data_IF_231601906092
#
_entry.id   IF_231601906092
#
_cell.length_a   1.000
_cell.length_b   1.000
_cell.length_c   1.000
_cell.angle_alpha   90.00
_cell.angle_beta   90.00
_cell.angle_gamma   90.00
#
_symmetry.space_group_name_H-M   'P 1'
#
loop_
_entity.id
_entity.type
_entity.pdbx_description
1 polymer ?
#
# COMPACT_ATOMS: atom_id res chain seq x y z
N UNK A 1 43.43 10.86 -29.95
CA UNK A 1 43.57 9.05 -30.17
C UNK A 1 43.08 7.90 -29.39
N UNK A 2 43.81 8.13 -28.27
CA UNK A 2 43.84 7.13 -27.42
C UNK A 2 42.30 6.80 -26.48
N UNK A 3 41.00 8.42 -26.75
CA UNK A 3 39.72 8.36 -26.01
C UNK A 3 38.86 7.69 -26.91
N UNK A 4 38.91 7.02 -27.71
CA UNK A 4 37.96 6.45 -28.77
C UNK A 4 37.87 5.29 -28.99
N UNK A 5 39.51 4.79 -28.48
CA UNK A 5 39.51 3.28 -28.07
C UNK A 5 38.84 2.60 -27.07
N UNK A 6 39.34 3.75 -25.90
CA UNK A 6 38.89 2.90 -24.44
C UNK A 6 36.88 2.67 -25.11
N UNK A 7 36.40 3.47 -25.38
CA UNK A 7 34.77 3.81 -25.73
C UNK A 7 34.72 2.59 -26.44
N UNK A 8 35.16 1.93 -27.53
CA UNK A 8 34.71 0.27 -28.23
C UNK A 8 34.80 -0.41 -27.89
N UNK A 9 35.86 -0.47 -26.59
CA UNK A 9 35.85 -1.97 -25.40
C UNK A 9 35.48 -2.05 -24.32
N UNK A 10 34.67 -1.10 -24.06
CA UNK A 10 33.47 -1.22 -23.04
C UNK A 10 32.11 -1.53 -23.76
N UNK A 11 31.67 -1.31 -24.72
CA UNK A 11 30.93 -1.12 -25.44
C UNK A 11 30.71 -3.25 -25.70
N UNK A 12 31.73 -3.34 -26.28
CA UNK A 12 31.74 -4.99 -26.52
C UNK A 12 31.95 -5.45 -25.37
N UNK A 13 32.15 -5.34 -24.05
CA UNK A 13 32.05 -6.20 -22.50
C UNK A 13 30.56 -6.06 -22.29
N UNK A 14 30.06 -4.79 -22.57
CA UNK A 14 28.51 -4.70 -21.99
C UNK A 14 27.67 -5.86 -23.07
N UNK A 15 27.94 -6.17 -24.33
CA UNK A 15 27.50 -7.13 -25.01
C UNK A 15 27.97 -8.30 -24.76
N UNK A 16 29.41 -8.32 -24.41
CA UNK A 16 29.58 -10.01 -24.24
C UNK A 16 29.00 -10.16 -22.60
N UNK A 17 28.42 -9.66 -21.47
CA UNK A 17 27.83 -9.87 -20.67
C UNK A 17 26.55 -9.93 -20.89
N UNK A 18 25.70 -9.15 -21.83
CA UNK A 18 24.26 -9.19 -22.32
C UNK A 18 24.13 -10.70 -23.32
N UNK A 19 24.82 -11.28 -23.63
CA UNK A 19 25.27 -12.41 -24.35
C UNK A 19 25.18 -13.53 -23.47
N UNK A 20 26.20 -13.69 -22.24
CA UNK A 20 25.93 -14.37 -21.33
C UNK A 20 24.67 -14.43 -20.62
N UNK A 21 23.87 -13.47 -19.85
CA UNK A 21 23.04 -13.25 -19.72
C UNK A 21 22.20 -14.31 -20.24
N UNK A 22 22.20 -13.81 -21.76
CA UNK A 22 21.15 -14.73 -22.28
C UNK A 22 21.24 -16.03 -22.63
N UNK A 23 22.02 -16.52 -22.94
CA UNK A 23 22.69 -17.68 -22.98
C UNK A 23 22.45 -18.58 -21.54
N UNK A 24 23.00 -17.83 -19.98
CA UNK A 24 22.16 -18.50 -18.97
C UNK A 24 21.02 -18.68 -18.61
N UNK A 25 20.30 -17.56 -19.74
CA UNK A 25 18.66 -17.66 -19.24
C UNK A 25 17.93 -19.20 -20.14
N UNK A 26 18.79 -19.43 -21.87
CA UNK A 26 18.65 -20.43 -22.34
C UNK A 26 18.85 -21.42 -21.51
N UNK A 27 20.05 -21.51 -21.00
CA UNK A 27 20.60 -22.82 -20.27
C UNK A 27 19.02 -23.29 -19.37
N UNK A 28 18.81 -22.15 -18.16
CA UNK A 28 17.73 -22.47 -17.09
C UNK A 28 16.22 -23.42 -17.86
N UNK A 29 15.83 -22.12 -19.00
CA UNK A 29 15.07 -22.56 -19.29
C UNK A 29 14.65 -24.36 -20.46
N UNK A 30 16.02 -24.42 -21.33
CA UNK A 30 16.44 -25.82 -21.38
C UNK A 30 16.11 -27.36 -20.05
N UNK A 31 16.80 -26.59 -19.36
CA UNK A 31 17.06 -27.52 -17.71
C UNK A 31 15.63 -27.50 -17.54
N UNK A 32 14.60 -26.70 -17.27
CA UNK A 32 13.39 -26.89 -17.18
C UNK A 32 12.46 -27.46 -17.74
N UNK A 33 12.88 -27.57 -19.16
CA UNK A 33 11.83 -28.92 -20.35
C UNK A 33 12.48 -30.16 -19.99
N UNK A 34 13.63 -29.99 -19.69
CA UNK A 34 13.87 -31.52 -19.39
C UNK A 34 13.65 -32.05 -18.00
N UNK A 35 13.47 -31.28 -16.71
CA UNK A 35 12.73 -32.05 -15.62
C UNK A 35 11.33 -31.93 -16.18
N UNK A 36 10.46 -31.34 -16.93
CA UNK A 36 9.20 -31.23 -17.17
C UNK A 36 9.15 -33.08 -17.64
N UNK A 37 10.65 -33.23 -18.54
CA UNK A 37 10.55 -34.34 -19.52
C UNK A 37 10.38 -35.39 -18.31
N UNK A 38 11.45 -35.45 -17.82
CA UNK A 38 11.80 -36.52 -16.73
C UNK A 38 10.75 -36.72 -15.48
N UNK A 39 9.77 -36.00 -15.19
CA UNK A 39 8.10 -35.92 -14.44
C UNK A 39 7.54 -36.28 -15.09
N UNK A 40 7.24 -36.07 -16.37
CA UNK A 40 6.26 -36.80 -17.27
C UNK A 40 6.66 -38.68 -17.24
N UNK A 41 7.79 -38.64 -18.14
CA UNK A 41 8.20 -40.09 -17.65
C UNK A 41 7.75 -41.05 -16.35
N UNK A 42 8.28 -39.88 -15.22
CA UNK A 42 8.30 -41.09 -14.43
C UNK A 42 6.30 -41.24 -13.88
N UNK A 43 5.59 -40.59 -14.22
CA UNK A 43 4.15 -40.39 -13.75
C UNK A 43 3.87 -41.53 -15.00
N UNK A 44 4.14 -41.65 -16.09
CA UNK A 44 3.85 -42.82 -17.38
C UNK A 44 4.62 -44.06 -16.57
N UNK A 45 6.01 -44.08 -15.94
CA UNK A 45 6.44 -45.34 -15.29
C UNK A 45 5.32 -45.59 -14.11
N UNK A 46 5.17 -45.19 -13.73
CA UNK A 46 3.85 -45.17 -12.20
C UNK A 46 2.43 -45.63 -12.79
N UNK A 47 1.88 -45.12 -13.59
CA UNK A 47 0.81 -45.41 -14.49
C UNK A 47 1.27 -47.17 -14.98
N UNK A 48 2.08 -47.52 -15.30
CA UNK A 48 2.42 -48.40 -15.78
C UNK A 48 2.22 -49.73 -15.09
N UNK A 49 3.26 -49.13 -13.87
CA UNK A 49 3.33 -50.09 -12.78
C UNK A 49 2.51 -50.09 -11.54
N UNK A 50 1.22 -49.28 -11.95
CA UNK A 50 -0.41 -49.70 -11.10
C UNK A 50 -0.78 -50.37 -11.89
N UNK A 51 -1.25 -50.49 -12.97
CA UNK A 51 -1.81 -51.43 -13.97
C UNK A 51 -0.93 -52.67 -14.43
N UNK A 52 0.33 -53.11 -14.01
CA UNK A 52 0.74 -54.29 -13.69
C UNK A 52 -0.08 -54.62 -12.48
N UNK A 53 0.27 -54.02 -11.52
CA UNK A 53 -0.35 -54.66 -9.83
C UNK A 53 -1.68 -54.42 -9.81
N UNK A 54 -2.61 -53.99 -10.68
CA UNK A 54 -3.91 -54.28 -10.45
C UNK A 54 -4.41 -55.42 -11.60
N UNK A 55 -3.07 -55.74 -12.79
CA UNK A 55 -3.61 -56.98 -13.11
C UNK A 55 -3.18 -58.64 -12.77
N UNK A 56 -2.22 -58.09 -11.55
CA UNK A 56 -1.73 -59.23 -10.88
C UNK A 56 -2.92 -59.79 -9.61
N UNK A 57 -3.58 -58.42 -8.77
CA UNK A 57 -4.96 -58.23 -7.79
C UNK A 57 -5.86 -58.95 -8.56
N UNK A 58 -6.05 -59.03 -9.65
CA UNK A 58 -7.64 -59.23 -10.21
C UNK A 58 -8.09 -61.26 -9.73
N UNK A 59 -6.97 -61.58 -9.27
CA UNK A 59 -7.08 -63.26 -9.43
C UNK A 59 -7.68 -63.21 -8.02
N UNK A 60 -7.79 -62.82 -7.03
CA UNK A 60 -8.75 -63.12 -5.40
C UNK A 60 -9.81 -62.25 -4.72
N UNK A 61 -10.60 -61.50 -5.40
CA UNK A 61 -11.31 -60.44 -4.78
C UNK A 61 -12.62 -60.66 -5.11
N UNK A 62 -13.63 -60.19 -4.56
CA UNK A 62 -15.23 -60.73 -4.33
C UNK A 62 -15.64 -59.27 -5.47
N UNK A 63 -15.93 -59.07 -6.93
CA UNK A 63 -16.68 -58.50 -7.46
C UNK A 63 -16.90 -57.23 -6.90
N UNK A 64 -18.02 -56.98 -5.78
CA UNK A 64 -18.54 -55.74 -5.54
C UNK A 64 -17.32 -54.75 -4.88
N UNK A 65 -16.21 -55.76 -3.92
CA UNK A 65 -15.31 -54.81 -3.07
C UNK A 65 -14.15 -54.39 -4.09
N UNK A 66 -14.25 -54.75 -5.35
CA UNK A 66 -13.13 -54.28 -6.56
C UNK A 66 -13.49 -53.20 -7.38
N UNK A 67 -15.52 -52.63 -7.20
CA UNK A 67 -15.92 -51.71 -8.17
C UNK A 67 -16.06 -50.48 -6.88
N UNK A 68 -15.75 -50.75 -5.93
CA UNK A 68 -15.97 -49.66 -4.52
C UNK A 68 -14.25 -49.43 -4.37
N UNK A 69 -13.63 -50.31 -4.97
CA UNK A 69 -12.35 -49.98 -4.84
C UNK A 69 -11.75 -48.85 -5.88
N UNK A 70 -12.07 -49.49 -7.01
CA UNK A 70 -11.78 -48.77 -8.36
C UNK A 70 -12.59 -47.10 -8.29
N UNK A 71 -13.47 -46.95 -7.82
CA UNK A 71 -14.54 -45.73 -7.81
C UNK A 71 -13.54 -44.73 -6.63
N UNK A 72 -12.91 -45.20 -5.58
CA UNK A 72 -12.35 -44.50 -4.72
C UNK A 72 -10.75 -44.14 -5.52
N UNK A 73 -10.12 -44.85 -5.71
CA UNK A 73 -8.76 -45.17 -6.60
C UNK A 73 -9.11 -44.30 -7.56
N UNK A 74 -10.34 -44.11 -8.45
CA UNK A 74 -10.65 -43.27 -9.62
C UNK A 74 -10.96 -41.97 -8.88
N UNK A 75 -11.39 -41.61 -8.08
CA UNK A 75 -11.79 -40.44 -7.29
C UNK A 75 -10.24 -39.41 -6.93
N UNK A 76 -9.83 -40.39 -5.98
CA UNK A 76 -8.54 -39.86 -6.06
C UNK A 76 -7.55 -39.26 -6.40
N UNK A 77 -7.18 -40.27 -7.97
CA UNK A 77 -6.68 -40.08 -8.93
C UNK A 77 -7.28 -38.18 -10.05
N UNK A 78 -8.14 -38.49 -9.72
CA UNK A 78 -9.19 -36.85 -10.33
C UNK A 78 -8.35 -35.90 -8.89
N UNK A 79 -8.20 -35.96 -8.09
CA UNK A 79 -8.31 -35.00 -7.09
C UNK A 79 -6.55 -34.70 -7.31
N UNK A 80 -5.70 -35.53 -7.16
CA UNK A 80 -4.08 -35.25 -7.49
C UNK A 80 -4.30 -34.84 -8.72
N UNK A 81 -4.91 -34.91 -9.66
CA UNK A 81 -4.36 -34.35 -11.00
C UNK A 81 -4.99 -32.76 -11.07
N UNK A 82 -6.07 -32.86 -10.12
CA UNK A 82 -6.20 -30.89 -10.18
C UNK A 82 -5.75 -30.57 -9.40
N UNK A 83 -4.95 -30.97 -8.54
CA UNK A 83 -4.18 -30.12 -7.08
C UNK A 83 -2.78 -30.10 -8.19
N UNK A 84 -2.29 -31.25 -8.94
CA UNK A 84 -0.71 -30.81 -10.22
C UNK A 84 -1.45 -29.39 -10.85
N UNK A 85 -2.51 -30.22 -11.57
CA UNK A 85 -2.67 -28.91 -12.54
C UNK A 85 -2.76 -27.25 -12.24
N UNK A 86 -3.43 -27.39 -10.77
CA UNK A 86 -3.32 -25.78 -10.20
C UNK A 86 -2.24 -25.41 -9.61
N UNK A 87 -1.23 -26.20 -9.39
CA UNK A 87 0.38 -26.03 -8.91
C UNK A 87 0.87 -25.43 -10.04
N UNK A 88 1.05 -26.05 -11.18
CA UNK A 88 1.58 -25.95 -12.45
C UNK A 88 0.99 -24.51 -13.54
N UNK A 89 -0.73 -24.34 -12.89
CA UNK A 89 -0.78 -22.94 -13.12
C UNK A 89 0.05 -21.63 -12.46
N UNK A 90 -0.13 -21.97 -11.58
CA UNK A 90 0.33 -20.92 -10.23
C UNK A 90 2.12 -21.08 -10.56
N UNK A 91 2.70 -21.96 -10.84
CA UNK A 91 4.05 -21.80 -11.64
C UNK A 91 4.19 -20.65 -11.82
N UNK A 92 3.34 -21.28 -13.63
CA UNK A 92 3.92 -20.67 -15.11
C UNK A 92 3.20 -19.13 -14.86
N UNK A 93 2.48 -18.89 -14.06
CA UNK A 93 1.86 -17.53 -13.50
C UNK A 93 3.13 -16.88 -13.32
N UNK A 94 3.78 -17.57 -12.12
CA UNK A 94 4.91 -16.80 -11.25
C UNK A 94 5.96 -16.74 -12.33
N UNK A 95 6.20 -17.25 -13.43
CA UNK A 95 7.26 -17.25 -14.31
C UNK A 95 7.04 -16.24 -15.17
N UNK A 96 5.81 -16.21 -15.86
CA UNK A 96 5.31 -15.06 -16.41
C UNK A 96 5.34 -13.69 -15.75
N UNK A 97 4.78 -13.80 -14.71
CA UNK A 97 5.14 -12.25 -13.48
C UNK A 97 6.59 -11.77 -13.61
N UNK A 98 7.69 -13.07 -13.57
CA UNK A 98 9.05 -13.12 -13.25
C UNK A 98 10.12 -12.26 -14.59
N UNK A 99 9.05 -13.13 -15.85
CA UNK A 99 9.35 -12.50 -17.28
C UNK A 99 9.24 -11.03 -17.49
N UNK A 100 7.69 -10.54 -17.42
CA UNK A 100 6.93 -9.16 -17.63
C UNK A 100 8.20 -8.37 -16.25
N UNK A 101 8.16 -8.54 -15.26
CA UNK A 101 9.28 -7.79 -14.59
C UNK A 101 10.04 -7.29 -15.63
N UNK A 102 11.04 -8.51 -15.44
CA UNK A 102 12.45 -8.26 -16.26
C UNK A 102 12.32 -7.71 -17.66
N UNK A 103 11.33 -7.70 -18.29
CA UNK A 103 11.20 -6.97 -19.65
C UNK A 103 10.94 -5.48 -19.15
N UNK A 104 10.25 -5.13 -18.47
CA UNK A 104 9.92 -3.53 -18.04
C UNK A 104 11.10 -2.82 -17.47
N UNK A 105 12.02 -3.66 -16.29
CA UNK A 105 13.41 -3.22 -16.17
C UNK A 105 14.28 -2.65 -17.25
N UNK A 106 14.19 -3.78 -18.19
CA UNK A 106 15.52 -3.45 -19.70
C UNK A 106 14.59 -2.25 -20.16
N UNK A 107 13.45 -1.66 -20.02
CA UNK A 107 12.72 -0.68 -20.69
C UNK A 107 12.86 0.19 -19.86
N UNK A 108 13.26 0.28 -18.74
CA UNK A 108 13.19 1.45 -18.32
C UNK A 108 14.82 2.22 -17.79
N UNK A 109 15.83 0.87 -18.54
CA UNK A 109 16.89 1.28 -18.54
C UNK A 109 17.22 2.16 -19.89
N UNK A 110 16.50 1.45 -20.81
CA UNK A 110 16.64 1.72 -22.10
C UNK A 110 15.80 3.47 -22.24
N UNK A 111 14.66 3.80 -21.66
CA UNK A 111 14.50 5.04 -21.38
C UNK A 111 15.21 6.00 -20.71
N UNK A 112 16.05 5.31 -19.90
CA UNK A 112 17.09 6.26 -18.72
C UNK A 112 18.20 6.78 -19.54
N UNK A 113 18.59 5.72 -20.83
CA UNK A 113 20.06 5.89 -21.52
C UNK A 113 19.16 6.70 -22.39
N UNK A 114 17.72 7.21 -23.04
CA UNK A 114 18.03 8.05 -24.80
C UNK A 114 17.54 9.48 -23.30
N UNK A 115 17.26 9.67 -22.31
CA UNK A 115 17.25 10.72 -21.89
C UNK A 115 18.44 11.94 -21.42
N UNK A 116 19.29 11.60 -21.95
CA UNK A 116 21.15 12.45 -21.79
C UNK A 116 21.13 13.31 -23.00
N UNK A 117 19.82 13.39 -24.00
CA UNK A 117 20.20 14.05 -24.93
C UNK A 117 19.03 15.43 -25.21
N UNK A 118 18.68 16.34 -24.22
CA UNK A 118 18.54 17.44 -24.58
C UNK A 118 18.61 18.74 -23.79
N UNK A 119 19.20 19.59 -24.73
CA UNK A 119 19.79 21.09 -23.81
C UNK A 119 18.11 21.85 -23.01
N UNK A 120 18.49 22.02 -22.00
CA UNK A 120 17.57 22.21 -20.83
C UNK A 120 18.16 23.87 -21.00
N UNK A 121 16.94 25.07 -21.72
CA UNK A 121 17.31 26.36 -21.25
C UNK A 121 16.17 26.29 -20.24
N UNK A 122 17.15 26.62 -18.90
CA UNK A 122 16.07 27.20 -17.72
C UNK A 122 16.71 28.15 -16.68
N UNK A 123 15.91 28.99 -16.77
CA UNK A 123 16.35 30.66 -15.87
C UNK A 123 16.23 29.79 -14.64
N UNK A 124 17.61 30.03 -13.74
CA UNK A 124 18.05 30.25 -12.57
C UNK A 124 17.26 30.75 -11.67
N UNK A 125 16.63 30.05 -10.53
CA UNK A 125 16.52 30.77 -8.95
C UNK A 125 16.36 29.76 -7.78
N UNK A 126 16.88 29.10 -7.97
CA UNK A 126 17.44 27.78 -7.01
C UNK A 126 17.57 28.96 -5.13
N UNK A 127 16.81 28.93 -4.77
CA UNK A 127 16.83 29.45 -3.40
C UNK A 127 17.22 28.34 -2.89
N UNK A 128 18.37 28.20 -1.90
CA UNK A 128 19.04 26.92 -1.90
C UNK A 128 17.92 26.37 -0.03
N UNK A 129 17.28 25.86 -0.45
CA UNK A 129 16.54 25.07 0.66
C UNK A 129 17.37 24.49 1.91
N UNK A 130 17.48 25.23 3.01
CA UNK A 130 18.27 25.20 3.90
C UNK A 130 17.60 23.81 4.57
N UNK A 131 18.81 22.42 4.15
CA UNK A 131 18.66 20.97 5.33
C UNK A 131 18.20 20.84 6.64
N UNK A 132 17.45 20.52 6.98
CA UNK A 132 17.21 20.56 8.36
C UNK A 132 18.38 19.46 8.99
N UNK A 133 18.44 19.36 10.46
CA UNK A 133 19.10 18.80 11.21
C UNK A 133 18.44 18.75 12.76
N UNK A 134 19.12 17.72 13.66
CA UNK A 134 18.17 17.30 14.83
C UNK A 134 18.70 18.68 15.54
N UNK A 135 19.51 19.85 15.66
CA UNK A 135 19.57 20.60 16.67
C UNK A 135 18.95 21.45 16.14
N UNK A 136 18.30 21.73 15.45
CA UNK A 136 17.32 22.55 14.63
C UNK A 136 16.22 22.75 15.39
N UNK A 137 15.39 21.98 16.06
CA UNK A 137 14.81 21.35 17.06
C UNK A 137 15.07 21.17 18.32
N UNK A 138 14.02 21.37 19.03
CA UNK A 138 13.34 20.86 20.60
C UNK A 138 12.23 19.92 20.79
N UNK A 139 12.84 18.65 21.29
CA UNK A 139 12.05 17.61 21.34
C UNK A 139 10.89 17.69 22.42
N UNK A 140 9.90 17.64 22.45
CA UNK A 140 9.24 17.86 23.67
C UNK A 140 8.44 16.28 24.33
N UNK A 141 8.04 15.72 23.32
CA UNK A 141 7.02 14.50 23.98
C UNK A 141 6.60 13.67 22.87
N UNK A 142 6.44 12.52 22.71
CA UNK A 142 5.95 11.15 21.71
C UNK A 142 4.29 11.76 22.03
N UNK A 143 4.10 11.68 20.58
CA UNK A 143 2.39 11.77 20.34
C UNK A 143 2.23 10.22 19.64
N UNK A 144 3.13 9.08 19.20
CA UNK A 144 2.32 8.22 18.42
C UNK A 144 3.68 7.30 18.71
N UNK A 145 3.24 6.09 18.76
CA UNK A 145 4.60 5.12 18.55
C UNK A 145 3.90 4.13 17.19
N UNK A 146 5.26 3.86 16.52
CA UNK A 146 4.93 2.91 15.16
C UNK A 146 5.66 1.66 15.40
N UNK A 147 5.67 0.53 14.32
CA UNK A 147 6.04 -0.88 14.19
C UNK A 147 7.98 -0.52 14.01
N UNK A 148 8.27 0.53 13.25
CA UNK A 148 9.60 0.79 13.31
C UNK A 148 10.48 2.18 14.06
N UNK A 149 9.75 3.16 14.52
CA UNK A 149 9.69 4.13 14.96
C UNK A 149 8.67 4.76 15.94
N UNK A 150 8.74 6.55 15.94
CA UNK A 150 8.02 7.17 17.05
C UNK A 150 7.79 8.66 16.01
N UNK A 151 6.46 9.01 16.27
CA UNK A 151 6.61 10.52 16.18
C UNK A 151 6.88 11.71 17.68
N UNK A 152 7.09 11.89 17.18
CA UNK A 152 7.94 13.24 18.36
C UNK A 152 7.00 14.89 18.07
N UNK A 153 6.22 15.07 19.01
CA UNK A 153 6.35 16.55 18.87
C UNK A 153 7.58 17.50 18.80
N UNK A 154 7.71 18.49 18.38
CA UNK A 154 8.90 18.94 17.83
C UNK A 154 8.67 20.37 17.61
N UNK A 155 9.73 21.55 18.57
CA UNK A 155 9.30 22.90 18.43
C UNK A 155 10.38 23.46 17.76
N UNK A 156 10.82 23.56 16.38
CA UNK A 156 11.64 24.39 15.42
C UNK A 156 12.07 25.66 16.85
N UNK A 157 13.44 25.64 16.37
CA UNK A 157 14.44 26.64 17.40
C UNK A 157 14.85 28.00 16.04
N UNK A 158 14.03 28.34 15.41
CA UNK A 158 14.31 29.10 14.51
C UNK A 158 12.88 30.37 14.48
N UNK A 159 11.78 29.56 14.45
CA UNK A 159 10.18 29.98 14.37
C UNK A 159 9.46 30.21 15.28
N UNK A 160 9.62 29.16 16.18
CA UNK A 160 9.21 28.56 17.15
C UNK A 160 7.78 27.69 17.21
N UNK A 161 7.91 27.59 15.85
CA UNK A 161 6.24 26.94 15.58
C UNK A 161 6.67 25.21 15.54
N UNK A 162 5.40 24.29 16.04
CA UNK A 162 5.62 22.96 16.44
C UNK A 162 5.40 22.21 14.92
N UNK A 163 6.25 20.69 15.07
CA UNK A 163 6.08 20.12 13.86
C UNK A 163 5.81 18.54 14.69
N UNK A 164 5.47 17.74 13.84
CA UNK A 164 5.46 16.12 14.16
C UNK A 164 6.79 15.60 13.24
N UNK A 165 7.91 15.22 14.01
CA UNK A 165 8.90 14.11 13.63
C UNK A 165 9.04 13.09 13.79
N UNK A 166 8.94 11.98 12.39
CA UNK A 166 8.71 11.33 12.62
C UNK A 166 10.47 10.48 12.42
N UNK A 167 10.48 9.82 13.63
CA UNK A 167 11.62 8.51 13.37
C UNK A 167 11.72 7.38 13.54
N UNK A 168 12.70 7.16 12.16
CA UNK A 168 12.57 5.64 12.02
C UNK A 168 13.56 5.39 12.61
N UNK A 169 14.18 3.52 12.80
CA UNK A 169 15.32 3.36 13.37
C UNK A 169 15.45 2.68 11.68
N UNK A 170 16.82 2.94 11.29
CA UNK A 170 17.14 2.65 10.14
C UNK A 170 17.51 0.73 10.24
N UNK A 171 18.06 0.21 11.34
CA UNK A 171 18.36 -0.72 11.50
C UNK A 171 16.68 -2.00 11.56
N UNK A 172 15.60 -1.69 12.10
CA UNK A 172 14.18 -1.61 12.40
C UNK A 172 13.54 -1.68 10.80
N UNK A 173 13.84 -0.69 9.74
CA UNK A 173 13.34 -0.38 8.80
C UNK A 173 13.94 -1.66 7.51
N UNK A 174 15.07 -2.01 7.90
CA UNK A 174 15.95 -3.08 7.16
C UNK A 174 15.27 -4.08 7.54
N UNK A 175 15.34 -4.55 8.85
CA UNK A 175 15.31 -5.98 9.30
C UNK A 175 13.30 -5.82 8.92
N UNK A 176 12.45 -5.54 9.03
CA UNK A 176 11.31 -5.81 8.61
C UNK A 176 11.03 -5.43 7.12
N UNK A 177 12.39 -5.45 6.31
CA UNK A 177 12.30 -5.41 5.06
C UNK A 177 11.04 -3.70 4.24
N UNK A 178 11.25 -3.24 5.25
CA UNK A 178 9.91 -1.76 4.86
C UNK A 178 11.13 -0.60 4.12
N UNK A 179 12.50 -1.05 3.59
CA UNK A 179 13.02 -0.09 2.50
C UNK A 179 12.58 0.44 1.46
N UNK A 180 12.18 -0.06 1.20
CA UNK A 180 11.23 0.52 -0.44
C UNK A 180 10.11 1.47 -0.16
N UNK A 181 9.14 1.16 0.73
CA UNK A 181 8.13 1.48 1.73
C UNK A 181 8.45 2.96 2.50
N UNK A 182 9.34 3.14 3.03
CA UNK A 182 9.84 4.36 3.42
C UNK A 182 10.54 4.95 2.62
N UNK A 183 11.53 4.98 1.42
CA UNK A 183 11.38 5.44 0.40
C UNK A 183 10.51 6.18 -0.58
N UNK A 184 9.34 5.49 -0.71
CA UNK A 184 8.56 5.86 -1.28
C UNK A 184 7.22 6.46 -0.50
N UNK A 185 6.92 6.52 0.80
CA UNK A 185 6.40 7.27 1.35
C UNK A 185 7.16 8.81 1.53
N UNK A 186 8.32 8.83 1.61
CA UNK A 186 9.18 9.93 1.52
C UNK A 186 8.76 10.62 -0.20
N UNK A 187 9.09 10.13 -0.93
CA UNK A 187 9.20 10.70 -2.06
C UNK A 187 7.57 11.03 -2.48
N UNK A 188 6.57 10.49 -2.13
CA UNK A 188 5.53 10.45 -2.54
C UNK A 188 5.27 12.08 -1.81
N UNK A 189 5.34 12.27 -0.41
CA UNK A 189 5.26 13.39 0.21
C UNK A 189 6.22 14.45 -0.17
N UNK A 190 6.84 14.17 -0.27
CA UNK A 190 7.89 15.40 -1.44
C UNK A 190 7.14 15.81 -2.74
N UNK A 191 6.53 15.70 -3.11
CA UNK A 191 5.25 15.69 -4.41
C UNK A 191 4.01 15.93 -4.48
N UNK A 192 3.24 15.69 -3.25
CA UNK A 192 1.81 16.10 -3.20
C UNK A 192 2.11 17.03 -2.14
N UNK A 193 1.29 17.89 -2.46
CA UNK A 193 0.25 19.29 -2.01
C UNK A 193 -0.92 19.61 -1.93
N UNK A 194 -2.11 19.61 -0.98
CA UNK A 194 -3.30 19.85 -0.95
C UNK A 194 -3.97 19.60 0.19
N UNK A 195 -4.72 20.66 0.42
CA UNK A 195 -5.45 21.14 1.68
C UNK A 195 -6.00 20.08 2.52
N UNK A 196 -6.44 18.75 2.46
CA UNK A 196 -6.40 17.75 3.25
C UNK A 196 -5.74 16.94 3.76
N UNK A 197 -4.21 17.16 2.83
CA UNK A 197 -3.02 16.07 3.09
C UNK A 197 -2.30 16.98 3.95
N UNK A 198 -1.35 15.85 4.90
CA UNK A 198 -0.74 16.06 5.45
C UNK A 198 0.83 16.54 4.78
N UNK A 199 1.59 17.52 5.14
CA UNK A 199 2.59 18.43 4.21
C UNK A 199 3.59 17.93 5.38
N UNK A 200 5.08 17.81 4.43
CA UNK A 200 6.38 17.36 4.85
C UNK A 200 7.34 18.09 4.24
N UNK A 201 7.79 19.01 5.50
CA UNK A 201 8.73 20.06 5.05
C UNK A 201 10.09 19.59 4.66
N UNK A 202 10.38 18.78 5.54
CA UNK A 202 11.91 18.17 4.88
C UNK A 202 12.13 16.71 5.40
N UNK A 203 13.44 16.26 5.25
CA UNK A 203 13.71 15.07 5.78
C UNK A 203 14.83 15.18 6.22
N UNK A 204 15.86 14.52 7.35
CA UNK A 204 17.36 14.10 7.26
C UNK A 204 17.55 12.91 7.72
N UNK A 205 18.97 12.19 8.22
CA UNK A 205 19.27 11.42 8.42
C UNK A 205 20.56 11.58 9.00
N UNK A 206 20.64 10.73 10.26
CA UNK A 206 22.02 10.80 11.29
C UNK A 206 22.04 9.08 11.05
N UNK A 207 23.28 7.98 12.08
CA UNK A 207 23.74 7.27 12.05
C UNK A 207 22.23 5.92 11.71
N UNK A 208 22.12 6.27 12.81
CA UNK A 208 20.75 5.51 13.03
C UNK A 208 19.57 5.43 12.98
N UNK A 209 19.10 6.74 12.11
CA UNK A 209 18.02 6.88 12.08
C UNK A 209 17.15 7.55 10.92
N UNK A 210 16.37 7.67 10.55
CA UNK A 210 15.60 8.97 9.07
C UNK A 210 14.86 9.83 10.03
N UNK A 211 14.73 10.71 9.37
CA UNK A 211 13.68 11.62 10.26
C UNK A 211 12.91 12.29 8.77
N UNK A 212 11.47 12.53 9.75
CA UNK A 212 10.96 13.35 8.40
C UNK A 212 10.27 14.31 9.45
N UNK A 213 10.07 15.72 9.04
CA UNK A 213 9.67 16.67 9.74
C UNK A 213 8.22 17.12 8.69
N UNK A 214 6.91 17.29 9.47
CA UNK A 214 5.79 16.97 9.12
C UNK A 214 4.70 18.02 10.05
N UNK A 215 4.09 18.46 9.53
CA UNK A 215 2.81 19.50 10.02
C UNK A 215 2.56 18.79 11.03
N UNK A 216 2.63 19.57 12.51
CA UNK A 216 1.86 19.01 13.67
C UNK A 216 0.23 19.39 13.33
N UNK A 217 -0.42 18.14 13.83
CA UNK A 217 -2.10 18.24 13.46
C UNK A 217 -2.46 18.51 15.13
N UNK A 218 -2.69 19.13 15.22
CA UNK A 218 -3.15 19.59 17.39
C UNK A 218 -4.17 18.86 17.74
N UNK A 219 -5.70 18.57 16.71
CA UNK A 219 -6.51 18.03 17.37
C UNK A 219 -6.98 16.47 17.47
N UNK A 220 -6.03 15.58 17.01
CA UNK A 220 -5.90 14.38 17.26
C UNK A 220 -6.65 13.41 16.00
N UNK A 221 -6.87 12.62 16.37
CA UNK A 221 -7.58 11.26 15.45
C UNK A 221 -8.87 11.16 15.68
N UNK A 222 -9.13 11.27 14.37
CA UNK A 222 -10.90 11.67 13.80
C UNK A 222 -11.21 10.60 14.41
N UNK A 223 -10.80 8.75 14.59
CA UNK A 223 -10.63 7.44 15.06
C UNK A 223 -11.46 7.70 16.77
N UNK A 224 -11.04 8.62 17.77
CA UNK A 224 -10.75 9.20 18.95
C UNK A 224 -12.10 9.66 19.24
N UNK A 225 -12.67 10.66 17.93
CA UNK A 225 -13.88 11.30 17.88
C UNK A 225 -15.33 10.39 17.61
N UNK A 226 -14.92 9.37 16.78
CA UNK A 226 -16.28 8.51 16.49
C UNK A 226 -16.44 7.63 17.63
N UNK A 227 -14.90 7.05 18.24
CA UNK A 227 -15.23 6.17 19.69
C UNK A 227 -16.10 6.74 20.40
N UNK A 228 -15.72 8.72 20.69
CA UNK A 228 -16.71 8.97 21.99
C UNK A 228 -18.23 9.21 20.97
N UNK A 229 -18.28 9.68 20.46
CA UNK A 229 -19.93 9.88 19.58
C UNK A 229 -20.07 8.61 19.44
N UNK A 230 -19.43 7.14 19.55
CA UNK A 230 -19.89 6.22 19.39
C UNK A 230 -20.66 5.82 17.54
N UNK A 231 -21.11 7.15 16.95
CA UNK A 231 -21.00 7.24 15.21
C UNK A 231 -21.74 8.58 15.40
N UNK A 232 -21.33 9.10 14.09
CA UNK A 232 -21.54 10.57 13.92
C UNK A 232 -23.30 10.31 12.45
N UNK A 233 -23.66 11.37 12.82
CA UNK A 233 -25.07 11.66 11.98
C UNK A 233 -24.50 11.84 11.21
N UNK A 234 -25.28 11.55 9.97
CA UNK A 234 -25.27 11.45 8.29
C UNK A 234 -24.42 13.01 7.73
N UNK A 235 -24.99 14.08 8.29
CA UNK A 235 -24.53 14.89 7.60
C UNK A 235 -22.68 15.45 8.03
N UNK A 236 -22.56 15.20 9.11
CA UNK A 236 -21.10 15.00 10.24
C UNK A 236 -20.24 14.51 9.18
N UNK A 237 -21.05 12.61 8.89
CA UNK A 237 -20.14 12.02 8.16
C UNK A 237 -19.90 12.25 6.80
N UNK A 238 -20.95 13.47 6.11
CA UNK A 238 -21.10 13.73 4.68
C UNK A 238 -19.97 14.53 4.96
N UNK A 239 -19.63 15.41 5.87
CA UNK A 239 -18.45 16.27 5.46
C UNK A 239 -16.90 15.80 5.46
N UNK A 240 -16.74 14.93 6.51
CA UNK A 240 -15.22 13.99 6.48
C UNK A 240 -15.21 13.47 4.88
N UNK A 241 -16.22 12.60 4.37
CA UNK A 241 -16.01 12.38 3.58
C UNK A 241 -15.65 12.87 2.38
N UNK A 242 -16.95 14.36 2.27
CA UNK A 242 -16.48 15.41 0.99
C UNK A 242 -14.75 15.13 1.09
N UNK A 243 -14.41 15.78 2.36
CA UNK A 243 -12.50 16.07 2.46
C UNK A 243 -11.49 14.68 2.15
N UNK A 244 -12.14 13.63 2.30
CA UNK A 244 -11.77 12.65 1.76
C UNK A 244 -11.44 11.90 0.20
N UNK A 245 -12.96 12.67 -0.25
CA UNK A 245 -12.52 12.08 -1.63
C UNK A 245 -11.89 13.45 -2.02
N UNK A 246 -11.67 14.61 -1.77
CA UNK A 246 -11.32 15.55 -2.78
C UNK A 246 -9.47 14.80 -2.81
N UNK A 247 -9.44 14.43 -1.21
CA UNK A 247 -7.93 14.19 -1.31
C UNK A 247 -7.44 12.73 -2.14
N UNK A 248 -8.78 11.56 -1.93
CA UNK A 248 -8.95 11.10 -3.12
C UNK A 248 -8.13 10.90 -4.92
N UNK A 249 -9.17 11.63 -4.94
CA UNK A 249 -9.00 12.57 -6.00
C UNK A 249 -7.92 12.98 -6.56
N UNK A 250 -7.47 13.82 -5.68
CA UNK A 250 -6.29 14.47 -6.07
C UNK A 250 -5.01 13.33 -6.35
N UNK A 251 -4.45 12.54 -5.01
CA UNK A 251 -3.59 11.51 -5.15
C UNK A 251 -4.11 10.70 -6.57
N UNK A 252 -5.58 10.34 -6.87
CA UNK A 252 -5.57 9.60 -7.86
C UNK A 252 -5.08 10.17 -9.45
N UNK A 253 -5.46 11.23 -9.17
CA UNK A 253 -4.64 11.89 -10.39
C UNK A 253 -3.51 12.47 -10.94
N UNK A 254 -2.20 11.85 -9.53
CA UNK A 254 -0.97 12.00 -9.54
C UNK A 254 -0.49 10.39 -9.43
N UNK A 255 -1.76 9.73 -9.62
CA UNK A 255 -1.17 7.95 -10.09
C UNK A 255 -0.50 7.71 -8.76
N UNK A 256 -1.34 7.87 -7.51
CA UNK A 256 -1.07 7.11 -6.34
C UNK A 256 -2.08 6.70 -5.66
N UNK A 257 -1.97 5.67 -5.20
CA UNK A 257 -2.74 5.01 -4.64
C UNK A 257 -2.48 4.78 -3.09
N UNK A 258 -3.53 5.02 -1.98
CA UNK A 258 -3.17 5.23 -0.43
C UNK A 258 -3.00 4.30 0.28
N UNK A 259 -3.86 2.92 0.03
CA UNK A 259 -3.80 1.90 0.65
C UNK A 259 -4.06 1.69 2.10
N UNK A 260 -4.32 3.10 3.24
CA UNK A 260 -4.71 2.65 4.17
C UNK A 260 -5.50 3.45 4.54
N UNK A 261 -6.44 3.67 4.40
CA UNK A 261 -8.02 5.10 4.82
C UNK A 261 -8.35 3.80 5.85
N UNK A 262 -8.23 4.51 6.83
CA UNK A 262 -8.86 4.43 8.56
C UNK A 262 -9.07 5.78 9.20
N UNK A 263 -10.15 5.98 10.25
CA UNK A 263 -10.36 7.06 11.10
C UNK A 263 -8.62 7.04 11.76
N UNK A 264 -7.90 6.40 12.30
CA UNK A 264 -6.55 6.35 12.80
C UNK A 264 -5.46 7.28 12.01
N UNK A 265 -6.30 7.44 10.48
CA UNK A 265 -4.70 7.47 9.58
C UNK A 265 -5.36 9.27 9.66
N UNK A 266 -6.67 9.91 9.77
CA UNK A 266 -7.38 10.41 9.48
C UNK A 266 -7.24 11.86 10.91
N UNK A 267 -6.42 12.76 10.56
CA UNK A 267 -6.16 14.09 11.91
C UNK A 267 -7.10 15.16 11.80
N UNK A 268 -7.63 15.16 12.59
CA UNK A 268 -7.95 16.82 12.29
C UNK A 268 -7.73 17.63 12.92
N UNK A 269 -7.21 18.89 11.98
CA UNK A 269 -6.34 20.38 12.31
C UNK A 269 -7.22 21.03 13.35
N UNK A 270 -6.38 22.33 13.68
CA UNK A 270 -7.71 23.55 14.68
C UNK A 270 -8.49 23.49 14.47
N UNK A 271 -8.76 24.13 13.37
CA UNK A 271 -10.80 24.50 12.49
C UNK A 271 -11.51 23.02 12.50
N UNK A 272 -10.96 21.85 12.75
CA UNK A 272 -11.79 20.47 12.67
C UNK A 272 -11.66 20.13 10.99
N UNK A 273 -11.12 20.27 10.35
CA UNK A 273 -11.01 19.93 8.61
C UNK A 273 -9.82 18.55 8.70
N UNK A 274 -10.10 17.88 7.97
CA UNK A 274 -9.44 16.58 7.84
C UNK A 274 -7.80 17.08 7.54
N UNK A 275 -6.87 16.39 7.98
CA UNK A 275 -5.10 15.83 7.50
C UNK A 275 -5.15 14.00 6.91
N UNK A 276 -5.04 13.88 6.12
CA UNK A 276 -4.89 12.59 5.85
C UNK A 276 -2.96 12.28 6.37
N UNK A 277 -3.22 11.21 7.02
CA UNK A 277 -1.34 11.47 7.49
C UNK A 277 -1.21 9.58 6.92
N UNK A 278 0.50 9.44 7.17
CA UNK A 278 0.76 7.55 7.09
C UNK A 278 0.44 7.57 5.78
N UNK A 279 1.75 7.70 4.61
CA UNK A 279 1.74 7.44 3.66
C UNK A 279 2.62 6.08 3.58
N UNK A 280 3.21 5.43 4.28
CA UNK A 280 3.58 4.04 4.53
C UNK A 280 3.09 3.13 3.47
N UNK A 281 2.16 3.10 3.52
CA UNK A 281 1.32 1.81 1.77
C UNK A 281 1.19 3.27 0.69
N UNK A 282 1.03 4.23 1.04
CA UNK A 282 0.39 4.71 -0.53
C UNK A 282 1.75 4.07 -1.67
N UNK A 283 1.51 4.23 -2.80
CA UNK A 283 2.21 4.04 -3.82
C UNK A 283 2.11 4.85 -5.15
N UNK A 284 2.89 4.93 -5.77
CA UNK A 284 3.12 5.50 -7.17
C UNK A 284 2.74 4.45 -7.90
N UNK A 285 2.08 4.62 -8.98
CA UNK A 285 1.34 3.65 -9.68
C UNK A 285 0.89 3.58 -11.02
N UNK A 286 1.70 4.28 -12.02
CA UNK A 286 1.32 4.90 -13.32
C UNK A 286 0.78 4.05 -14.11
N UNK A 287 1.26 2.44 -14.55
CA UNK A 287 0.46 1.53 -14.51
C UNK A 287 -1.03 1.08 -14.42
N UNK A 288 -1.29 1.83 -13.28
CA UNK A 288 -2.40 2.05 -12.32
C UNK A 288 -2.87 0.05 -11.80
N UNK A 289 -2.27 -1.02 -12.12
CA UNK A 289 -1.83 -1.98 -11.51
C UNK A 289 -0.46 -2.32 -9.97
N UNK A 290 -0.73 -2.66 -8.94
CA UNK A 290 0.00 -3.10 -7.87
C UNK A 290 -0.62 -4.44 -7.50
N UNK A 291 0.48 -5.03 -6.52
CA UNK A 291 0.48 -7.00 -6.43
C UNK A 291 0.41 -6.88 -4.71
N UNK A 292 1.17 -6.04 -3.82
CA UNK A 292 1.46 -5.98 -2.60
C UNK A 292 0.13 -6.21 -1.89
N UNK A 293 0.21 -7.26 -0.93
CA UNK A 293 -1.01 -7.52 0.03
C UNK A 293 -0.52 -6.50 1.39
N UNK A 294 -1.53 -5.43 1.35
CA UNK A 294 -1.01 -4.33 2.61
C UNK A 294 -2.03 -2.98 2.77
N UNK A 295 -2.42 -3.08 4.19
CA UNK A 295 -3.68 -2.09 4.53
C UNK A 295 -3.94 -2.59 5.48
N UNK A 296 -5.11 -2.25 6.34
CA UNK A 296 -6.03 -2.72 7.52
C UNK A 296 -6.62 -3.41 7.36
N UNK A 297 -7.21 -5.20 7.89
CA UNK A 297 -7.58 -5.76 7.65
C UNK A 297 -9.57 -5.13 7.39
N UNK A 298 -10.08 -4.82 8.47
CA UNK A 298 -10.94 -4.28 8.21
C UNK A 298 -12.07 -3.88 6.66
N UNK A 299 -10.49 -3.32 6.12
CA UNK A 299 -10.71 -2.03 4.83
C UNK A 299 -10.27 -2.47 3.77
N UNK A 300 -9.54 -3.82 3.85
CA UNK A 300 -9.77 -4.18 2.49
C UNK A 300 -10.47 -4.71 1.53
N UNK A 301 -10.03 -4.35 0.49
CA UNK A 301 -10.74 -4.52 -0.68
C UNK A 301 -10.92 -5.90 -1.55
N UNK A 302 -11.72 -6.60 -1.63
CA UNK A 302 -11.80 -7.94 -2.26
C UNK A 302 -10.74 -8.73 -2.90
N UNK A 303 -10.42 -8.00 -3.84
CA UNK A 303 -9.17 -7.99 -4.77
C UNK A 303 -7.88 -7.69 -4.43
N UNK A 304 -7.55 -7.39 -3.30
CA UNK A 304 -6.41 -7.29 -3.19
C UNK A 304 -6.45 -8.61 -1.81
N UNK A 305 -7.31 -9.13 -1.59
CA UNK A 305 -7.69 -10.74 -0.32
C UNK A 305 -7.07 -11.37 -1.28
N UNK A 306 -8.02 -11.71 -2.42
CA UNK A 306 -7.59 -12.31 -3.89
C UNK A 306 -6.13 -12.47 -4.13
N UNK A 307 -5.96 -11.56 -4.12
CA UNK A 307 -4.43 -11.40 -4.45
C UNK A 307 -4.05 -11.26 -6.30
N UNK A 308 -5.33 -10.26 -6.57
CA UNK A 308 -5.16 -9.92 -8.05
C UNK A 308 -4.40 -8.39 -7.93
N UNK A 309 -4.28 -8.47 -8.98
CA UNK A 309 -3.69 -7.16 -9.70
C UNK A 309 -4.52 -5.99 -9.29
N UNK A 310 -4.41 -4.98 -8.49
CA UNK A 310 -4.97 -4.01 -7.91
C UNK A 310 -4.59 -2.38 -7.91
N UNK A 311 -5.74 -1.57 -8.54
CA UNK A 311 -5.67 -0.24 -8.45
C UNK A 311 -6.16 0.50 -8.00
N UNK A 312 -6.43 1.78 -8.28
CA UNK A 312 -7.08 2.95 -7.62
C UNK A 312 -8.47 2.36 -6.73
N UNK A 313 -9.05 2.05 -7.50
CA UNK A 313 -10.39 0.83 -7.11
C UNK A 313 -10.43 0.79 -5.39
N UNK A 314 -9.38 0.43 -4.86
CA UNK A 314 -9.26 -0.09 -3.41
C UNK A 314 -9.57 0.97 -2.48
N UNK A 315 -8.90 2.60 -2.92
CA UNK A 315 -9.59 3.35 -2.05
C UNK A 315 -10.94 3.72 -1.84
N UNK A 316 -11.31 3.60 -2.85
CA UNK A 316 -12.98 3.69 -3.48
C UNK A 316 -13.71 2.63 -2.30
N UNK A 317 -13.15 1.67 -2.17
CA UNK A 317 -14.03 0.28 -1.55
C UNK A 317 -13.58 0.64 0.02
N UNK A 318 -12.32 1.63 0.52
CA UNK A 318 -11.93 1.86 2.00
C UNK A 318 -13.43 2.56 2.47
N UNK A 319 -12.86 3.90 1.55
CA UNK A 319 -14.02 5.01 1.55
C UNK A 319 -15.32 5.05 1.87
N UNK A 320 -15.96 3.62 1.29
CA UNK A 320 -17.20 2.95 1.52
C UNK A 320 -17.30 2.19 2.84
N UNK A 321 -16.19 1.68 3.30
CA UNK A 321 -15.84 0.97 4.65
C UNK A 321 -15.88 2.30 5.75
N UNK A 322 -15.01 3.23 5.65
CA UNK A 322 -14.92 4.54 6.03
C UNK A 322 -16.48 5.53 6.60
N UNK A 323 -17.00 5.49 5.37
CA UNK A 323 -18.47 5.62 5.35
C UNK A 323 -19.51 5.14 6.35
N UNK A 324 -19.23 4.08 6.01
CA UNK A 324 -20.25 2.95 6.79
C UNK A 324 -19.61 2.68 8.47
N UNK A 325 -18.25 2.99 8.74
CA UNK A 325 -17.93 3.41 10.33
C UNK A 325 -18.13 3.97 10.90
N UNK A 326 -18.71 5.82 10.41
CA UNK A 326 -18.77 6.95 10.94
C UNK A 326 -20.29 6.85 10.94
N UNK A 327 -21.24 6.18 10.11
CA UNK A 327 -22.26 6.61 9.98
C UNK A 327 -22.88 5.02 10.98
N UNK A 328 -22.27 4.19 11.80
CA UNK A 328 -22.70 2.73 12.30
C UNK A 328 -22.03 3.10 13.97
N UNK A 329 -21.12 3.28 13.61
CA UNK A 329 -19.99 3.12 15.13
C UNK A 329 -18.90 1.85 14.74
N UNK A 330 -19.28 1.14 13.63
CA UNK A 330 -18.30 -0.58 13.51
C UNK A 330 -18.58 -0.44 12.07
N UNK A 331 -17.61 -1.14 11.59
CA UNK A 331 -17.19 -1.14 10.07
C UNK A 331 -18.25 -2.43 9.59
N UNK A 332 -18.39 -2.38 8.20
CA UNK A 332 -19.30 -3.45 7.53
C UNK A 332 -19.53 -4.67 7.68
N UNK A 333 -17.70 -4.94 7.72
CA UNK A 333 -17.31 -6.93 7.85
C UNK A 333 -16.48 -6.39 9.43
N UNK A 334 -16.71 -7.48 10.10
CA UNK A 334 -16.03 -7.38 11.32
C UNK A 334 -15.88 -8.91 11.70
N UNK A 335 -14.54 -9.90 11.67
CA UNK A 335 -14.58 -10.81 12.84
C UNK A 335 -13.17 -10.61 13.40
N UNK A 336 -13.04 -11.80 14.68
CA UNK A 336 -11.83 -11.79 15.18
C UNK A 336 -10.91 -12.90 14.50
N UNK A 337 -11.44 -13.49 14.13
CA UNK A 337 -10.25 -14.15 12.91
C UNK A 337 -10.55 -13.57 11.45
N UNK A 338 -9.72 -13.09 10.73
CA UNK A 338 -8.93 -12.57 9.88
C UNK A 338 -9.14 -13.45 8.70
N UNK A 339 -9.53 -14.95 8.84
CA UNK A 339 -9.88 -15.94 7.78
C UNK A 339 -11.30 -15.42 7.21
N UNK A 340 -11.86 -15.45 8.91
CA UNK A 340 -13.32 -15.66 8.75
C UNK A 340 -13.75 -13.81 7.98
N UNK A 341 -13.20 -13.06 8.33
CA UNK A 341 -13.41 -11.26 8.27
C UNK A 341 -13.00 -11.73 6.49
N UNK A 342 -11.95 -11.94 6.50
CA UNK A 342 -12.16 -12.54 4.64
C UNK A 342 -13.41 -12.69 4.04
N UNK A 343 -13.40 -13.93 4.37
CA UNK A 343 -14.67 -14.96 3.89
C UNK A 343 -16.04 -13.63 4.04
N UNK A 344 -16.08 -13.12 4.92
CA UNK A 344 -17.35 -12.12 4.91
C UNK A 344 -17.10 -10.91 3.59
N UNK A 345 -15.53 -10.39 3.56
CA UNK A 345 -15.75 -9.61 2.70
C UNK A 345 -15.61 -10.00 1.51
N UNK A 346 -15.57 -11.33 1.04
CA UNK A 346 -15.42 -12.34 -0.42
C UNK A 346 -16.72 -11.85 -0.39
N UNK A 347 -17.77 -12.20 0.52
CA UNK A 347 -19.07 -12.76 0.27
C UNK A 347 -19.97 -11.44 0.05
N UNK A 348 -19.54 -10.41 0.51
CA UNK A 348 -20.08 -8.80 -0.15
C UNK A 348 -21.30 -8.54 0.10
N UNK A 349 -21.71 -9.59 1.48
CA UNK A 349 -22.90 -9.08 2.38
C UNK A 349 -23.16 -7.87 3.18
N UNK A 350 -23.23 -7.08 3.06
CA UNK A 350 -23.29 -5.79 4.07
C UNK A 350 -24.54 -6.05 4.48
N UNK A 351 -24.55 -5.67 5.86
CA UNK A 351 -25.90 -5.56 6.89
C UNK A 351 -26.10 -3.60 6.93
N UNK A 352 -26.92 -3.43 6.67
CA UNK A 352 -27.61 -1.90 6.62
C UNK A 352 -28.41 -1.44 7.93
N UNK A 353 -27.57 -0.63 8.81
CA UNK A 353 -28.58 -0.12 10.03
C UNK A 353 -29.68 0.36 9.78
N UNK A 354 -31.09 0.46 10.42
CA UNK A 354 -32.41 0.76 10.07
C UNK A 354 -32.33 2.23 9.34
N UNK A 355 -31.74 2.89 10.57
CA UNK A 355 -31.65 4.15 10.63
C UNK A 355 -30.43 4.88 9.29
N UNK A 356 -30.02 3.99 8.67
CA UNK A 356 -29.05 4.82 7.65
C UNK A 356 -30.64 5.29 6.45
N UNK A 357 -30.06 6.65 5.96
CA UNK A 357 -30.87 6.82 4.33
C UNK A 357 -31.02 5.83 3.60
N UNK A 358 -32.07 5.94 2.51
CA UNK A 358 -31.87 5.60 1.56
C UNK A 358 -31.14 5.72 0.58
N UNK A 359 -30.39 7.18 0.56
CA UNK A 359 -29.30 7.66 -0.32
C UNK A 359 -27.77 7.16 0.56
N UNK A 360 -27.83 7.44 1.60
CA UNK A 360 -26.09 6.32 1.97
C UNK A 360 -26.56 4.91 1.56
N UNK A 361 -27.47 3.80 1.78
CA UNK A 361 -27.43 2.92 1.58
C UNK A 361 -27.47 2.53 0.13
N UNK A 362 -27.84 3.43 -1.03
CA UNK A 362 -27.69 3.61 -2.32
C UNK A 362 -26.06 3.70 -2.55
N UNK A 363 -25.27 4.61 -2.18
CA UNK A 363 -23.91 4.76 -2.01
C UNK A 363 -22.95 3.89 -1.88
N UNK A 364 -23.28 3.55 -0.59
CA UNK A 364 -22.26 2.03 0.00
C UNK A 364 -22.90 1.17 -0.71
N UNK A 365 -23.86 0.81 -1.30
CA UNK A 365 -23.93 -0.34 -2.27
C UNK A 365 -22.99 -0.41 -3.11
N UNK A 366 -22.91 0.85 -3.78
CA UNK A 366 -22.10 1.06 -5.52
C UNK A 366 -20.82 1.08 -4.97
N UNK A 367 -20.08 1.99 -3.87
CA UNK A 367 -18.34 1.48 -3.43
C UNK A 367 -18.06 0.06 -2.59
N UNK A 368 -19.32 -0.67 -2.03
CA UNK A 368 -18.86 -1.91 -1.72
C UNK A 368 -19.21 -2.51 -2.61
N UNK A 369 -19.00 -2.68 -4.07
CA UNK A 369 -19.12 -3.56 -4.86
C UNK A 369 -17.84 -3.89 -5.62
N UNK A 370 -18.06 -5.74 -5.16
CA UNK A 370 -16.86 -6.77 -5.58
C UNK A 370 -16.11 -6.53 -7.28
N UNK A 371 -17.10 -6.44 -7.95
CA UNK A 371 -17.27 -5.97 -9.21
C UNK A 371 -16.81 -4.59 -9.91
N UNK A 372 -15.31 -4.58 -10.03
CA UNK A 372 -14.77 -3.43 -10.20
C UNK A 372 -15.57 -2.49 -11.60
N UNK A 373 -15.85 -3.43 -12.66
CA UNK A 373 -16.64 -2.86 -13.27
C UNK A 373 -17.95 -2.22 -13.33
N UNK A 374 -18.64 -2.14 -12.11
CA UNK A 374 -19.18 -1.45 -11.58
C UNK A 374 -19.27 -0.63 -10.03
N UNK A 375 -18.01 -0.42 -9.58
CA UNK A 375 -17.86 -0.03 -8.98
C UNK A 375 -17.76 1.74 -8.73
N UNK A 376 -17.95 2.58 -8.30
CA UNK A 376 -18.52 3.58 -8.14
C UNK A 376 -16.53 3.67 -7.84
N UNK A 377 -16.13 5.40 -8.85
CA UNK A 377 -14.59 5.79 -8.55
C UNK A 377 -14.05 5.14 -9.47
N UNK A 378 -13.85 3.93 -10.36
CA UNK A 378 -13.43 3.09 -11.52
C UNK A 378 -14.30 2.58 -12.46
N UNK A 379 -15.62 3.41 -12.67
CA UNK A 379 -16.50 3.24 -13.76
C UNK A 379 -15.60 4.71 -14.68
N UNK A 380 -16.46 5.15 -16.12
CA UNK A 380 -15.93 6.31 -16.69
C UNK A 380 -15.89 7.32 -16.00
N UNK A 381 -16.99 7.96 -15.23
CA UNK A 381 -16.84 8.99 -15.00
C UNK A 381 -15.97 9.14 -13.73
N UNK A 382 -15.04 8.32 -13.05
CA UNK A 382 -14.58 7.82 -11.98
C UNK A 382 -14.65 8.59 -10.81
N UNK A 383 -14.40 9.51 -10.24
CA UNK A 383 -14.85 10.33 -8.71
C UNK A 383 -16.11 10.98 -8.59
N UNK A 384 -16.24 11.73 -10.51
CA UNK A 384 -17.77 12.53 -10.46
C UNK A 384 -18.46 12.04 -9.96
N UNK A 385 -19.04 9.96 -10.45
CA UNK A 385 -19.69 9.59 -10.33
C UNK A 385 -19.85 9.23 -9.01
N UNK A 386 -18.97 9.28 -7.89
CA UNK A 386 -19.37 9.29 -6.75
C UNK A 386 -20.27 10.83 -6.11
N UNK A 387 -19.36 11.99 -6.81
CA UNK A 387 -19.60 13.53 -6.20
C UNK A 387 -21.11 13.79 -6.81
N UNK A 388 -21.65 13.52 -7.68
CA UNK A 388 -22.87 13.59 -8.56
C UNK A 388 -23.72 12.09 -8.04
N UNK A 389 -23.61 11.57 -6.76
CA UNK A 389 -24.70 10.53 -6.40
C UNK A 389 -25.51 11.76 -5.01
N UNK A 390 -26.89 11.17 -5.45
CA UNK A 390 -27.65 12.15 -4.38
C UNK A 390 -27.06 12.45 -3.16
N UNK A 391 -26.80 11.40 -2.53
CA UNK A 391 -26.02 11.37 -1.29
C UNK A 391 -25.48 12.19 -0.79
N UNK A 392 -24.65 13.18 -1.76
CA UNK A 392 -24.03 15.18 -1.94
C UNK A 392 -24.71 15.79 -2.56
N UNK A 393 -26.14 15.35 -2.41
CA UNK A 393 -27.06 17.07 -3.01
C UNK A 393 -26.94 18.10 -2.48
N UNK A 394 -26.42 19.07 -3.10
CA UNK A 394 -26.22 20.69 -2.10
C UNK A 394 -24.38 20.92 -1.88
N UNK A 395 -24.18 20.00 -2.08
CA UNK A 395 -22.66 19.84 -1.65
C UNK A 395 -21.85 20.77 -2.66
N UNK A 396 -21.58 21.79 -2.17
CA UNK A 396 -20.47 22.98 -2.77
C UNK A 396 -18.99 22.38 -3.06
N UNK A 397 -18.12 21.70 -3.89
CA UNK A 397 -17.11 20.97 -3.70
C UNK A 397 -15.71 22.31 -3.90
N UNK A 398 -16.06 23.39 -4.14
CA UNK A 398 -15.49 24.39 -4.42
C UNK A 398 -14.82 25.26 -2.85
N UNK A 399 -16.11 25.13 -2.00
CA UNK A 399 -16.44 25.19 -0.96
C UNK A 399 -15.59 24.33 0.21
N UNK A 400 -15.81 23.12 -0.10
CA UNK A 400 -15.09 22.03 0.87
C UNK A 400 -13.31 22.26 0.41
N UNK A 401 -13.24 22.39 -1.00
CA UNK A 401 -11.58 22.25 -1.10
C UNK A 401 -11.09 23.53 -0.33
N UNK A 402 -11.72 25.03 -0.82
CA UNK A 402 -11.28 26.15 -0.10
C UNK A 402 -11.50 26.29 1.92
N UNK A 403 -12.00 25.14 1.97
CA UNK A 403 -12.24 25.19 3.41
C UNK A 403 -13.07 26.01 4.06
N UNK A 404 -14.13 26.62 3.32
CA UNK A 404 -15.18 27.60 3.67
C UNK A 404 -15.76 27.42 4.60
N UNK A 405 -16.38 25.99 4.63
CA UNK A 405 -17.35 25.50 5.08
C UNK A 405 -16.55 25.13 6.72
N UNK A 406 -17.81 25.34 7.88
CA UNK A 406 -17.17 25.19 9.15
C UNK A 406 -18.06 23.83 9.46
N UNK A 407 -16.25 23.23 10.27
CA UNK A 407 -16.30 21.83 10.70
C UNK A 407 -17.58 21.70 11.56
N UNK A 408 -17.87 20.33 11.31
CA UNK A 408 -19.14 19.65 12.43
C UNK A 408 -18.39 19.86 13.86
N UNK A 409 -17.33 19.37 14.02
CA UNK A 409 -16.67 19.42 15.18
C UNK A 409 -14.94 19.98 15.60
N UNK A 410 -14.96 20.77 16.28
CA UNK A 410 -13.73 21.58 16.69
C UNK A 410 -12.80 21.43 17.88
N UNK A 411 -12.08 20.75 17.73
CA UNK A 411 -10.96 20.37 18.85
C UNK A 411 -11.04 21.26 19.94
N UNK A 412 -10.99 20.52 21.07
CA UNK A 412 -10.25 21.98 21.81
C UNK A 412 -8.85 21.80 22.16
N UNK A 413 -8.27 22.84 21.99
CA UNK A 413 -6.99 23.47 22.09
C UNK A 413 -6.78 24.40 23.21
N UNK A 414 -5.86 24.05 23.82
CA UNK A 414 -5.16 24.90 24.87
C UNK A 414 -3.91 25.63 24.28
N UNK A 415 -3.43 25.39 23.81
CA UNK A 415 -2.30 26.09 22.59
C UNK A 415 -1.68 25.56 21.36
N UNK A 416 -0.53 26.14 21.01
CA UNK A 416 -0.08 25.69 19.46
C UNK A 416 0.91 24.26 20.29
N UNK A 417 1.00 24.07 21.24
CA UNK A 417 1.90 23.07 21.50
C UNK A 417 1.09 21.77 22.29
N UNK A 418 -0.31 22.04 22.36
CA UNK A 418 -1.03 21.32 23.14
C UNK A 418 -1.50 19.91 22.40
N UNK A 419 -1.31 19.02 23.24
CA UNK A 419 -0.44 17.30 22.99
C UNK A 419 -2.03 17.00 23.30
N UNK A 420 -2.73 17.20 24.44
CA UNK A 420 -3.90 16.87 25.18
C UNK A 420 -4.90 15.95 24.54
N UNK A 421 -4.77 16.33 23.19
CA UNK A 421 -5.65 15.42 22.23
C UNK A 421 -4.76 14.07 21.66
N UNK A 422 -4.02 13.19 21.96
CA UNK A 422 -3.26 12.56 21.80
C UNK A 422 -3.24 11.74 23.38
N UNK A 423 -2.80 10.22 23.20
CA UNK A 423 -2.68 9.57 23.89
C UNK A 423 -1.41 9.84 24.64
N UNK A 424 -0.77 9.58 25.65
CA UNK A 424 0.17 9.24 26.90
C UNK A 424 0.88 8.42 26.72
N UNK A 425 2.27 8.45 25.93
CA UNK A 425 3.25 7.30 25.24
C UNK A 425 4.21 7.10 26.33
N UNK A 426 5.30 6.08 26.48
CA UNK A 426 6.26 5.95 27.93
C UNK A 426 7.22 6.98 26.93
N UNK A 427 7.79 7.55 27.57
CA UNK A 427 9.06 8.25 26.30
C UNK A 427 10.57 7.49 26.64
N UNK A 428 11.21 7.29 25.67
CA UNK A 428 12.27 6.45 25.38
C UNK A 428 13.77 7.33 26.26
N UNK A 429 14.53 6.66 26.90
CA UNK A 429 15.63 7.36 27.14
C UNK A 429 17.01 7.25 25.94
N UNK A 430 16.48 6.98 24.54
CA UNK A 430 17.50 6.81 23.50
C UNK A 430 17.70 8.46 22.88
N UNK A 431 18.91 8.82 23.08
CA UNK A 431 19.14 9.81 22.43
C UNK A 431 19.90 10.33 21.27
N UNK A 432 19.08 10.72 20.49
CA UNK A 432 19.26 10.86 18.91
C UNK A 432 20.48 11.65 18.93
N UNK A 433 21.04 11.83 17.64
CA UNK A 433 22.25 12.39 17.21
C UNK A 433 23.64 12.15 18.41
N UNK A 434 23.38 11.44 19.13
CA UNK A 434 24.63 10.95 20.18
C UNK A 434 25.22 9.43 19.46
N UNK A 435 26.13 9.56 19.44
CA UNK A 435 27.00 7.63 18.96
C UNK A 435 28.52 7.81 19.48
N UNK A 436 29.15 6.43 20.13
CA UNK A 436 30.14 6.15 20.49
C UNK A 436 30.85 6.85 19.13
N UNK A 437 32.26 7.15 19.69
CA UNK A 437 33.28 7.67 18.52
C UNK A 437 33.84 6.58 17.69
N UNK A 438 33.72 6.86 16.39
CA UNK A 438 33.89 5.84 15.08
C UNK A 438 32.79 5.09 14.64
N UNK A 439 31.40 5.12 15.10
CA UNK A 439 30.66 4.70 14.27
C UNK A 439 29.66 5.11 13.43
N UNK A 440 29.96 4.29 12.26
CA UNK A 440 29.72 4.78 10.78
C UNK A 440 28.13 4.27 10.08
N UNK A 441 27.60 5.06 9.05
CA UNK A 441 26.15 5.08 8.65
C UNK A 441 26.53 3.35 7.73
N UNK A 442 26.00 2.51 8.09
CA UNK A 442 26.34 1.28 7.59
C UNK A 442 25.07 1.30 6.34
N UNK A 443 24.21 1.47 6.90
CA UNK A 443 22.89 1.63 6.51
C UNK A 443 22.11 3.00 5.80
N UNK A 444 22.62 3.54 5.72
CA UNK A 444 22.57 5.12 5.16
C UNK A 444 22.09 5.03 3.62
N UNK A 445 23.21 3.73 3.17
CA UNK A 445 22.76 4.05 1.04
C UNK A 445 21.34 3.15 0.69
N UNK A 446 20.48 2.47 1.65
CA UNK A 446 19.50 2.13 1.61
C UNK A 446 18.53 3.15 1.42
N UNK A 447 18.82 4.56 1.95
CA UNK A 447 17.77 5.27 2.44
C UNK A 447 18.13 7.09 1.68
N UNK A 448 18.74 6.94 0.05
CA UNK A 448 19.16 7.74 -0.70
C UNK A 448 18.42 9.25 -0.58
N UNK A 449 18.71 10.64 -0.24
CA UNK A 449 18.44 11.95 -0.31
C UNK A 449 17.76 11.94 1.29
N UNK A 450 17.60 11.00 1.99
CA UNK A 450 16.88 11.43 3.56
C UNK A 450 18.03 12.65 3.86
#
# INVERSE_FOLDING_TARGET
>A
MQSVEMVSAETTLSERQQLEQQLEQQKQQQLLLQQQQQQQLQLQQQLLQQQELSRTSAQAQDPQQQQQQQQQQQQQQQQQQQQQQQQQKEEAQRLAAQQLAAQQLQAQQQLAAQRQQTPRASVSQQATRRKFNLDDFRVHRTLGTGSFGRVHLVQSRFNSRFYAMKVLKKSEVVRLKQVEHTNNEKMILERVEHPFLINMWGTFQDVRNLYMVMDYVVGGELFSVLRKSQRFPEHVARFYTCEVLLALEYLHSHAVIYRDLKPENLLLDSMGHIKITDFGFAKHVPQNMTWTLCGTPDYLAPEIIQSKGYGKAVDWWSMGVLMFEMCAGFPPFFDEDHIKLYGKIMAGKVRYPSHFSQGLKDLLKRLLTADLTKRYGNLRGGAADIKNHAWFEGVNWDMVYSRQIDAPYRPTILGEGDASNFDDYPEDAEQYGVYPPGETDELGMYFPGF
#
